data_IF_056399399200
#
_entry.id   IF_056399399200
#
_cell.length_a   1.000
_cell.length_b   1.000
_cell.length_c   1.000
_cell.angle_alpha   90.00
_cell.angle_beta   90.00
_cell.angle_gamma   90.00
#
_symmetry.space_group_name_H-M   'P 1'
#
loop_
_entity.id
_entity.type
_entity.pdbx_description
1 polymer ?
#
# COMPACT_ATOMS: atom_id res chain seq x y z
N UNK A 1 2.22 9.64 9.12
CA UNK A 1 3.32 10.30 9.56
C UNK A 1 3.54 11.62 8.27
N UNK A 2 4.26 12.53 8.41
CA UNK A 2 4.54 13.45 7.96
C UNK A 2 6.24 13.73 7.78
N UNK A 3 6.65 13.49 6.61
CA UNK A 3 8.39 13.43 6.45
C UNK A 3 8.70 14.82 5.34
N UNK A 4 9.78 15.52 5.82
CA UNK A 4 9.91 16.85 5.20
C UNK A 4 11.17 16.06 4.08
N UNK A 5 11.69 14.75 4.35
CA UNK A 5 12.65 13.56 3.25
C UNK A 5 12.66 12.48 3.68
N UNK A 6 13.16 11.77 2.23
CA UNK A 6 13.27 10.26 1.86
C UNK A 6 13.86 9.90 2.60
N UNK A 7 15.31 10.25 3.21
CA UNK A 7 16.60 9.45 3.47
C UNK A 7 16.50 9.77 5.24
N UNK A 8 14.94 9.61 5.49
CA UNK A 8 14.99 9.46 7.07
C UNK A 8 15.84 8.34 7.80
N UNK A 9 16.33 8.92 9.27
CA UNK A 9 17.06 8.15 9.69
C UNK A 9 16.17 6.67 10.24
N UNK A 10 16.70 5.53 9.57
CA UNK A 10 16.46 4.23 10.18
C UNK A 10 15.96 4.05 11.87
N UNK A 11 16.06 4.69 12.78
CA UNK A 11 15.79 5.17 14.38
C UNK A 11 14.42 5.87 14.10
N UNK A 12 14.29 7.06 13.33
CA UNK A 12 13.00 7.91 13.79
C UNK A 12 12.28 6.62 12.72
N UNK A 13 12.39 6.38 11.75
CA UNK A 13 10.85 5.70 11.03
C UNK A 13 10.98 4.36 11.85
N UNK A 14 11.39 3.77 12.77
CA UNK A 14 11.14 2.49 13.56
C UNK A 14 10.41 3.11 15.11
N UNK A 15 10.51 4.20 15.29
CA UNK A 15 9.41 5.01 16.32
C UNK A 15 8.20 5.24 15.51
N UNK A 16 7.97 5.59 14.75
CA UNK A 16 7.13 6.09 13.83
C UNK A 16 6.02 5.00 13.09
N UNK A 17 6.95 3.59 12.86
CA UNK A 17 6.04 2.85 12.21
C UNK A 17 5.90 1.46 12.52
N UNK A 18 6.91 1.27 13.53
CA UNK A 18 7.13 0.00 14.12
C UNK A 18 7.70 -1.21 13.66
N UNK A 19 8.97 -0.54 12.66
CA UNK A 19 9.33 -1.33 11.55
C UNK A 19 10.77 -0.81 11.99
N UNK A 20 11.63 -1.61 12.65
CA UNK A 20 13.59 -1.63 12.72
C UNK A 20 13.89 -2.24 11.54
N UNK A 21 14.80 -1.15 10.78
CA UNK A 21 15.37 -1.27 9.46
C UNK A 21 17.02 -1.46 10.01
N UNK A 22 16.76 -3.27 8.80
CA UNK A 22 18.22 -4.02 9.50
C UNK A 22 18.88 -4.45 8.50
N UNK A 23 19.81 -5.02 8.23
CA UNK A 23 20.53 -5.75 7.05
C UNK A 23 19.88 -6.61 6.74
N UNK A 24 18.85 -7.40 7.02
CA UNK A 24 17.46 -8.47 6.66
C UNK A 24 16.37 -7.66 5.68
N UNK A 25 16.14 -6.48 6.44
CA UNK A 25 15.36 -5.36 5.73
C UNK A 25 14.46 -5.00 6.46
N UNK A 26 13.37 -4.54 6.56
CA UNK A 26 12.08 -4.01 7.37
C UNK A 26 11.44 -5.00 8.54
N UNK A 27 12.13 -4.87 9.37
CA UNK A 27 11.58 -6.00 10.54
C UNK A 27 10.83 -5.49 11.69
N UNK A 28 10.01 -6.48 12.18
CA UNK A 28 8.72 -6.13 12.96
C UNK A 28 8.38 -7.27 14.04
N UNK A 29 9.01 -7.35 15.16
CA UNK A 29 9.19 -9.00 15.97
C UNK A 29 9.41 -10.13 14.97
N UNK A 30 9.18 -11.30 14.62
CA UNK A 30 9.98 -11.97 14.06
C UNK A 30 9.18 -12.10 12.39
N UNK A 31 8.91 -11.41 11.89
CA UNK A 31 8.24 -10.93 10.95
C UNK A 31 9.43 -10.12 9.70
N UNK A 32 10.17 -10.31 9.03
CA UNK A 32 10.71 -9.40 8.33
C UNK A 32 10.49 -9.06 6.63
N UNK A 33 10.65 -8.17 5.92
CA UNK A 33 10.55 -8.27 4.80
C UNK A 33 11.78 -7.09 4.11
N UNK A 34 12.02 -8.20 3.21
CA UNK A 34 13.59 -7.60 2.49
C UNK A 34 13.22 -6.87 1.84
N UNK A 35 14.47 -5.88 2.04
CA UNK A 35 14.38 -4.05 1.39
C UNK A 35 15.45 -4.16 0.40
N UNK A 36 15.45 -3.49 -0.74
CA UNK A 36 16.47 -3.36 -1.49
C UNK A 36 17.81 -2.15 -1.21
N UNK A 37 18.84 -2.50 -1.57
CA UNK A 37 19.80 -1.57 -0.79
C UNK A 37 20.15 -0.43 -2.62
N UNK A 38 20.36 0.98 -2.26
CA UNK A 38 20.28 1.86 -0.81
C UNK A 38 18.86 1.70 -0.54
N UNK A 39 19.27 1.76 0.99
CA UNK A 39 17.44 1.86 1.24
C UNK A 39 16.95 3.59 1.40
N UNK A 40 15.56 3.41 0.98
CA UNK A 40 15.01 4.79 0.72
C UNK A 40 13.56 4.48 1.14
N UNK A 41 12.79 5.50 1.97
CA UNK A 41 11.47 5.35 2.49
C UNK A 41 10.43 4.41 1.58
N UNK A 42 10.37 5.11 0.29
CA UNK A 42 9.77 4.68 -0.73
C UNK A 42 9.54 3.26 -1.15
N UNK A 43 11.19 2.81 -0.74
CA UNK A 43 10.75 1.18 -1.37
C UNK A 43 9.85 0.61 0.18
N UNK A 44 10.61 1.19 1.30
CA UNK A 44 9.83 0.56 2.64
C UNK A 44 8.19 0.63 2.46
N UNK A 45 7.59 1.86 2.39
CA UNK A 45 6.46 2.25 1.57
C UNK A 45 5.87 0.63 0.72
N UNK A 46 6.37 1.07 -0.35
CA UNK A 46 6.32 0.19 -1.31
C UNK A 46 6.18 -1.60 -1.02
N UNK A 47 7.00 -1.94 0.02
CA UNK A 47 7.13 -3.12 0.39
C UNK A 47 5.91 -3.60 1.54
N UNK A 48 5.62 -2.56 2.42
CA UNK A 48 5.07 -2.70 3.32
C UNK A 48 2.85 -2.20 3.25
N UNK A 49 3.48 -1.98 1.74
CA UNK A 49 1.99 -1.68 1.41
C UNK A 49 1.39 -0.11 1.83
N UNK A 50 2.16 0.36 2.17
CA UNK A 50 2.05 2.05 2.76
C UNK A 50 1.75 2.64 1.83
N UNK A 51 0.57 3.90 1.83
CA UNK A 51 0.38 4.88 0.87
C UNK A 51 1.56 6.18 1.28
N UNK A 52 2.78 6.72 -0.10
CA UNK A 52 3.30 7.76 0.26
C UNK A 52 2.51 8.61 -1.04
N UNK A 53 2.41 9.76 -0.14
CA UNK A 53 1.78 11.20 -1.33
C UNK A 53 3.03 12.17 -0.73
N UNK A 54 3.30 12.55 -1.85
CA UNK A 54 4.25 14.05 -2.17
C UNK A 54 3.03 15.13 -2.30
N UNK A 55 2.94 16.20 -1.25
CA UNK A 55 3.35 17.94 -1.75
C UNK A 55 4.50 18.63 -2.15
N UNK A 56 4.35 18.74 -3.51
CA UNK A 56 4.99 19.09 -4.43
C UNK A 56 5.54 20.47 -4.20
N UNK A 57 4.72 21.04 -3.45
CA UNK A 57 4.40 22.71 -3.56
C UNK A 57 5.20 23.03 -1.95
N UNK A 58 5.24 22.29 -1.28
CA UNK A 58 5.47 22.19 0.10
C UNK A 58 6.66 21.90 0.21
N UNK A 59 7.28 20.64 -0.41
CA UNK A 59 8.59 19.79 -0.35
C UNK A 59 8.12 18.04 0.76
N UNK A 60 6.87 18.17 1.22
CA UNK A 60 6.46 17.27 2.13
C UNK A 60 6.01 15.90 1.29
N UNK A 61 6.53 15.05 2.13
CA UNK A 61 5.64 13.80 1.96
C UNK A 61 4.74 13.51 3.36
N UNK A 62 3.66 12.75 2.58
CA UNK A 62 2.85 12.05 3.78
C UNK A 62 2.44 10.82 3.66
N UNK A 63 3.33 9.98 4.45
CA UNK A 63 3.15 8.45 4.77
C UNK A 63 2.10 7.82 5.56
N UNK A 64 1.02 6.84 5.18
CA UNK A 64 -0.05 6.22 5.63
C UNK A 64 0.91 4.92 6.47
N UNK A 65 -0.30 4.34 7.10
CA UNK A 65 0.05 2.85 8.15
C UNK A 65 -0.03 1.78 6.69
N UNK A 66 0.32 1.08 7.04
CA UNK A 66 0.37 -0.25 6.50
C UNK A 66 -1.11 -0.71 5.87
N UNK A 67 -1.40 -1.04 5.09
CA UNK A 67 -2.61 -1.39 4.46
C UNK A 67 -3.22 -2.82 5.18
N UNK A 68 -2.38 -3.28 5.24
CA UNK A 68 -2.05 -5.28 5.52
C UNK A 68 -3.07 -5.78 4.85
N UNK A 69 -2.81 -5.35 3.60
CA UNK A 69 -4.14 -5.98 2.84
C UNK A 69 -5.87 -5.57 2.62
N UNK A 70 -6.24 -4.89 3.61
CA UNK A 70 -7.38 -4.28 3.91
C UNK A 70 -7.80 -2.65 3.18
N UNK A 71 -6.39 -2.15 2.02
CA UNK A 71 -6.80 -0.87 1.34
C UNK A 71 -5.93 -1.37 0.48
N UNK A 72 -6.74 -0.13 -1.17
CA UNK A 72 -5.76 -0.31 -1.63
C UNK A 72 -4.86 0.71 -2.15
N UNK A 73 -3.62 0.53 -2.53
CA UNK A 73 -2.67 1.47 -2.50
C UNK A 73 -2.90 2.45 -3.81
N UNK A 74 -3.63 2.45 -4.96
CA UNK A 74 -3.78 2.89 -5.76
C UNK A 74 -5.19 3.16 -6.41
N UNK A 75 -5.68 4.56 -7.10
CA UNK A 75 -7.50 4.15 -7.28
C UNK A 75 -7.42 3.67 -8.65
N UNK A 76 -6.70 2.53 -8.97
CA UNK A 76 -7.05 1.38 -9.67
C UNK A 76 -7.62 0.15 -9.27
N UNK A 77 -8.74 0.17 -10.08
CA UNK A 77 -9.67 -1.21 -9.54
C UNK A 77 -8.47 -2.84 -10.27
N UNK A 78 -8.17 -3.52 -9.11
CA UNK A 78 -7.66 -4.71 -9.60
C UNK A 78 -8.59 -5.46 -10.14
N UNK A 79 -7.72 -6.44 -11.34
CA UNK A 79 -8.78 -7.43 -12.29
C UNK A 79 -8.99 -8.49 -11.72
N UNK A 80 -10.56 -7.80 -11.27
CA UNK A 80 -11.26 -9.40 -10.40
C UNK A 80 -12.25 -9.43 -11.43
N UNK A 81 -12.36 -11.16 -11.08
CA UNK A 81 -13.07 -11.98 -12.17
C UNK A 81 -14.13 -12.46 -10.98
N UNK A 82 -15.13 -12.60 -11.43
CA UNK A 82 -16.55 -12.96 -10.45
C UNK A 82 -17.42 -13.86 -11.64
N UNK A 83 -17.91 -14.65 -10.82
CA UNK A 83 -18.78 -15.58 -11.65
C UNK A 83 -20.22 -15.05 -11.78
N UNK A 84 -20.60 -14.85 -12.62
CA UNK A 84 -22.33 -14.41 -12.84
C UNK A 84 -23.60 -15.05 -12.37
N UNK A 85 -24.37 -14.94 -12.51
CA UNK A 85 -25.52 -15.83 -11.56
C UNK A 85 -25.52 -17.12 -12.71
N UNK A 86 -25.00 -17.32 -13.72
CA UNK A 86 -25.18 -18.47 -14.67
C UNK A 86 -23.59 -19.12 -14.11
N UNK A 87 -23.13 -18.83 -13.95
CA UNK A 87 -21.44 -19.47 -13.21
C UNK A 87 -20.65 -19.01 -14.73
N UNK A 88 -20.98 -18.21 -15.45
CA UNK A 88 -19.90 -17.43 -16.50
C UNK A 88 -19.10 -16.34 -15.68
N UNK A 89 -17.56 -16.69 -15.51
CA UNK A 89 -16.82 -15.36 -15.54
C UNK A 89 -16.86 -14.43 -16.08
N UNK A 90 -17.04 -13.43 -14.95
CA UNK A 90 -16.94 -11.51 -15.64
C UNK A 90 -16.12 -11.16 -14.94
N UNK A 91 -14.79 -10.68 -16.10
CA UNK A 91 -14.09 -9.82 -15.46
C UNK A 91 -14.09 -8.18 -15.26
N UNK A 92 -14.33 -7.75 -14.37
CA UNK A 92 -14.67 -6.36 -13.30
C UNK A 92 -13.66 -5.29 -14.40
N UNK A 93 -12.76 -5.61 -15.08
CA UNK A 93 -11.51 -5.01 -15.77
C UNK A 93 -12.38 -4.55 -17.34
N UNK A 94 -13.78 -5.53 -17.84
CA UNK A 94 -14.31 -5.05 -19.00
C UNK A 94 -15.40 -4.14 -18.51
N UNK A 95 -15.63 -3.80 -17.84
CA UNK A 95 -16.32 -2.03 -17.52
C UNK A 95 -15.63 -0.86 -17.29
N UNK A 96 -13.88 -1.07 -17.70
CA UNK A 96 -13.32 0.19 -17.78
C UNK A 96 -14.20 1.62 -18.64
N UNK A 97 -13.55 2.34 -18.13
CA UNK A 97 -14.36 3.77 -19.27
C UNK A 97 -15.99 3.82 -19.09
N UNK A 98 -16.85 2.82 -18.20
CA UNK A 98 -18.41 3.09 -17.38
C UNK A 98 -17.70 3.73 -16.45
N UNK A 99 -19.20 4.16 -15.97
CA UNK A 99 -18.91 4.44 -14.32
C UNK A 99 -20.01 3.18 -13.83
N UNK A 100 -19.29 2.60 -12.83
CA UNK A 100 -19.61 1.31 -12.08
C UNK A 100 -20.15 1.69 -10.28
N UNK A 101 -21.07 1.69 -10.30
CA UNK A 101 -21.74 1.80 -8.65
C UNK A 101 -21.67 -0.20 -7.92
N UNK A 102 -20.72 -0.54 -7.47
CA UNK A 102 -20.56 -1.76 -6.34
C UNK A 102 -21.27 -1.66 -4.94
N UNK A 103 -22.29 -2.88 -4.98
CA UNK A 103 -22.68 -2.75 -3.91
C UNK A 103 -22.47 -4.77 -3.31
N UNK A 104 -21.96 -4.63 -2.46
CA UNK A 104 -21.71 -6.11 -1.95
C UNK A 104 -22.67 -6.43 -0.62
N UNK A 105 -23.61 -6.88 -0.46
CA UNK A 105 -24.19 -7.80 0.79
C UNK A 105 -24.49 -9.05 1.09
N UNK A 106 -24.48 -9.20 1.92
CA UNK A 106 -25.11 -10.89 2.15
C UNK A 106 -26.35 -11.01 3.37
N UNK A 107 -27.30 -11.88 3.18
CA UNK A 107 -28.15 -11.99 3.88
C UNK A 107 -28.76 -13.03 4.87
N UNK A 108 -27.86 -12.83 5.99
CA UNK A 108 -27.61 -13.77 7.01
C UNK A 108 -28.29 -12.92 8.40
#
# INVERSE_FOLDING_TARGET
MILERLDEPPVELKWRTGWAITPDGACRGEVCVPLAAPFDVRELARRLGMALVQDEKHGLWAMGPESAGHALRTAELPDIVLPDRHGRDVSLRSFRGTKVFMLAWASW
#
